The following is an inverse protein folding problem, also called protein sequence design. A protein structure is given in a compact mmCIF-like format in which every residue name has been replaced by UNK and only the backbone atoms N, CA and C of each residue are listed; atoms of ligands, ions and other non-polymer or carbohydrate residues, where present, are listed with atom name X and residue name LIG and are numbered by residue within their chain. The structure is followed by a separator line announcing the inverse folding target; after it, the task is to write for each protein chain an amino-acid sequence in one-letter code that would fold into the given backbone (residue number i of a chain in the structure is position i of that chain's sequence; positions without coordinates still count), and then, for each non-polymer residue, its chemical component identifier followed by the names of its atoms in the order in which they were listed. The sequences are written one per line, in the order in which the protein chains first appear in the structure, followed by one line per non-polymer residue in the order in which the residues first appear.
data_IF_925336281712
#
_entry.id   IF_925336281712
#
_cell.length_a   1.000
_cell.length_b   1.000
_cell.length_c   1.000
_cell.angle_alpha   90.00
_cell.angle_beta   90.00
_cell.angle_gamma   90.00
#
_symmetry.space_group_name_H-M   'P 1'
#
loop_
_entity.id
_entity.type
_entity.pdbx_description
1 polymer ?
#
# COMPACT_ATOMS: atom_id res chain seq x y z
N UNK A 1 34.44 25.48 -7.65
CA UNK A 1 33.53 26.78 -8.31
C UNK A 1 32.48 26.28 -9.81
N UNK A 2 31.52 26.12 -9.71
CA UNK A 2 30.64 26.52 -11.03
C UNK A 2 29.65 27.09 -11.40
N UNK A 3 29.45 27.32 -12.47
CA UNK A 3 28.52 28.04 -13.16
C UNK A 3 27.03 27.50 -13.28
N UNK A 4 26.20 27.64 -13.39
CA UNK A 4 24.85 26.75 -13.76
C UNK A 4 24.27 27.37 -14.53
N UNK A 5 23.72 28.80 -14.68
CA UNK A 5 23.14 29.50 -15.42
C UNK A 5 23.25 31.38 -15.69
N UNK A 6 23.58 31.75 -16.69
CA UNK A 6 23.29 33.18 -16.83
C UNK A 6 22.30 33.69 -17.39
N UNK A 7 21.50 34.51 -16.46
CA UNK A 7 20.16 35.27 -17.03
C UNK A 7 20.30 36.77 -17.26
N UNK A 8 19.84 36.97 -18.63
CA UNK A 8 20.01 37.93 -18.88
C UNK A 8 18.85 38.99 -18.99
N UNK A 9 18.68 40.31 -18.18
CA UNK A 9 17.66 41.45 -18.22
C UNK A 9 16.81 41.67 -19.66
N UNK A 10 15.99 41.60 -20.37
CA UNK A 10 15.14 41.78 -21.72
C UNK A 10 16.07 43.34 -21.78
N UNK A 11 16.35 44.21 -21.08
CA UNK A 11 17.28 45.18 -21.20
C UNK A 11 18.78 44.94 -21.70
N UNK A 12 19.57 44.00 -21.50
CA UNK A 12 20.75 43.42 -21.49
C UNK A 12 21.54 44.20 -20.25
N UNK A 13 20.81 45.52 -19.11
CA UNK A 13 21.90 46.15 -18.24
C UNK A 13 21.76 45.31 -17.20
N UNK A 14 20.87 44.36 -16.85
CA UNK A 14 21.44 43.69 -15.41
C UNK A 14 21.58 42.35 -16.31
N UNK A 15 22.22 41.27 -15.32
CA UNK A 15 22.74 39.63 -15.42
C UNK A 15 22.89 39.12 -13.86
N UNK A 16 21.81 38.45 -14.04
CA UNK A 16 21.88 37.68 -12.77
C UNK A 16 22.68 35.99 -13.14
N UNK A 17 24.03 35.83 -12.67
CA UNK A 17 24.84 34.59 -12.35
C UNK A 17 24.57 33.88 -11.40
N UNK A 18 23.69 32.49 -11.82
CA UNK A 18 23.86 31.51 -10.84
C UNK A 18 24.77 30.72 -10.52
N UNK A 19 25.64 30.28 -9.20
CA UNK A 19 26.59 30.18 -8.96
C UNK A 19 27.02 28.71 -8.43
N UNK A 20 27.26 27.57 -8.27
CA UNK A 20 27.38 26.49 -7.29
C UNK A 20 28.64 26.80 -6.42
N UNK A 21 28.85 26.47 -5.87
CA UNK A 21 30.15 26.80 -4.96
C UNK A 21 29.95 25.23 -4.05
N UNK A 22 30.75 24.40 -4.28
CA UNK A 22 31.00 23.23 -3.75
C UNK A 22 32.19 23.15 -2.74
N UNK A 23 33.23 24.37 -3.24
CA UNK A 23 34.38 24.21 -2.41
C UNK A 23 35.23 25.08 -1.30
N UNK A 24 33.97 25.91 -1.81
CA UNK A 24 34.15 27.15 -0.46
C UNK A 24 35.45 28.12 -1.03
N UNK A 25 35.01 28.46 -1.84
CA UNK A 25 35.65 29.13 -2.39
C UNK A 25 34.91 30.89 -2.42
N UNK A 26 35.81 32.08 -2.30
CA UNK A 26 35.71 32.93 -2.14
C UNK A 26 34.59 33.56 -3.25
N UNK A 27 33.27 34.10 -3.57
CA UNK A 27 33.08 34.75 -5.10
C UNK A 27 33.13 35.72 -5.03
N UNK A 28 33.30 36.49 -3.99
CA UNK A 28 33.51 38.30 -4.11
C UNK A 28 34.52 39.05 -5.14
N UNK A 29 35.33 38.20 -5.88
CA UNK A 29 35.74 38.94 -7.31
C UNK A 29 35.32 38.37 -8.35
N UNK A 30 34.14 37.90 -8.52
CA UNK A 30 33.63 36.99 -9.18
C UNK A 30 32.67 38.26 -10.12
N UNK A 31 31.81 38.79 -9.36
CA UNK A 31 31.26 40.17 -10.10
C UNK A 31 32.16 41.20 -10.70
N UNK A 32 33.77 41.39 -10.41
CA UNK A 32 34.43 42.53 -11.04
C UNK A 32 34.99 41.61 -12.50
N UNK A 33 35.57 40.60 -11.95
CA UNK A 33 35.84 40.35 -13.20
C UNK A 33 34.91 39.74 -14.31
N UNK A 34 33.48 39.28 -13.98
CA UNK A 34 32.40 39.43 -15.15
C UNK A 34 32.45 40.65 -15.43
N UNK A 35 31.91 41.66 -14.95
CA UNK A 35 31.97 42.73 -14.97
C UNK A 35 32.49 43.70 -16.30
N UNK A 36 33.63 43.15 -16.06
CA UNK A 36 34.83 43.41 -17.16
C UNK A 36 34.29 42.68 -18.37
N UNK A 37 33.65 41.85 -18.42
CA UNK A 37 33.79 40.52 -19.60
C UNK A 37 32.07 40.96 -20.07
N UNK A 38 31.39 41.17 -19.72
CA UNK A 38 29.80 41.32 -19.67
C UNK A 38 29.16 42.38 -20.12
N UNK A 39 30.03 43.70 -19.49
CA UNK A 39 29.59 44.86 -19.41
C UNK A 39 27.89 44.99 -19.09
N UNK A 40 27.50 44.77 -17.63
CA UNK A 40 26.39 44.95 -17.55
C UNK A 40 26.62 44.54 -16.05
N UNK A 41 25.42 45.16 -15.42
CA UNK A 41 25.69 45.15 -13.95
C UNK A 41 25.21 43.27 -13.58
N UNK A 42 25.96 43.07 -12.97
CA UNK A 42 25.90 41.25 -12.35
C UNK A 42 25.52 41.58 -10.72
N UNK A 43 24.40 40.76 -10.48
CA UNK A 43 24.12 40.06 -9.35
C UNK A 43 24.57 38.33 -9.43
N UNK A 44 25.37 37.93 -8.41
CA UNK A 44 25.94 36.88 -8.07
C UNK A 44 24.94 35.86 -6.89
N UNK A 45 24.15 34.90 -7.37
CA UNK A 45 22.88 34.34 -6.57
C UNK A 45 23.88 32.56 -6.42
N UNK A 46 24.58 32.60 -5.16
CA UNK A 46 24.53 31.21 -4.55
C UNK A 46 23.01 30.02 -4.71
N UNK A 47 23.60 29.05 -5.13
CA UNK A 47 22.43 28.41 -5.65
C UNK A 47 22.81 27.33 -5.20
N UNK A 48 21.88 26.10 -4.61
CA UNK A 48 21.99 24.69 -4.42
C UNK A 48 22.09 23.80 -5.41
N UNK A 49 23.21 22.64 -5.28
CA UNK A 49 23.06 21.77 -6.32
C UNK A 49 22.19 21.17 -7.16
N UNK A 50 20.80 21.26 -6.07
CA UNK A 50 19.35 20.73 -6.98
C UNK A 50 18.85 22.29 -7.51
N UNK A 51 18.76 23.27 -7.05
CA UNK A 51 18.82 24.65 -7.84
C UNK A 51 19.64 24.77 -9.03
N UNK A 52 20.93 24.64 -9.24
CA UNK A 52 21.60 24.47 -10.79
C UNK A 52 20.49 23.52 -11.50
N UNK A 53 20.14 22.47 -11.20
CA UNK A 53 19.34 21.64 -11.99
C UNK A 53 18.00 22.22 -12.43
N UNK A 54 17.88 23.03 -11.41
CA UNK A 54 16.04 23.78 -11.65
C UNK A 54 16.53 25.26 -12.62
N UNK A 55 17.76 25.77 -12.76
CA UNK A 55 18.48 26.46 -13.74
C UNK A 55 18.87 26.03 -14.90
N UNK A 56 19.62 24.48 -15.21
CA UNK A 56 19.03 24.05 -16.33
C UNK A 56 17.75 24.18 -17.04
N UNK A 57 16.73 24.74 -16.90
CA UNK A 57 15.60 24.87 -17.58
C UNK A 57 14.00 23.49 -17.62
N UNK A 58 13.10 24.17 -18.17
CA UNK A 58 12.48 23.04 -18.71
C UNK A 58 13.15 22.69 -20.01
N UNK A 59 12.68 20.98 -19.87
CA UNK A 59 13.50 20.02 -21.00
C UNK A 59 14.42 19.37 -20.17
N UNK A 60 14.98 19.21 -19.44
CA UNK A 60 15.61 18.25 -18.43
C UNK A 60 14.54 17.24 -18.13
N UNK A 61 15.13 16.23 -18.12
CA UNK A 61 13.82 14.46 -17.99
C UNK A 61 14.62 14.33 -17.18
N UNK A 62 14.12 13.69 -16.37
CA UNK A 62 14.45 12.75 -15.26
C UNK A 62 14.74 11.21 -15.40
N UNK A 63 15.06 10.63 -14.35
CA UNK A 63 15.16 9.39 -14.72
C UNK A 63 13.95 8.18 -15.06
N UNK A 64 12.25 9.08 -15.03
CA UNK A 64 10.97 8.51 -15.36
C UNK A 64 10.74 9.18 -16.49
N UNK A 65 11.30 9.79 -17.75
CA UNK A 65 10.49 10.33 -18.86
C UNK A 65 10.39 11.68 -18.59
N UNK A 66 10.00 12.26 -17.27
CA UNK A 66 9.31 13.39 -17.38
C UNK A 66 9.90 15.06 -16.89
N UNK A 67 9.72 15.67 -16.96
CA UNK A 67 10.41 16.93 -16.26
C UNK A 67 10.64 17.08 -14.53
N UNK A 68 11.94 17.06 -14.59
CA UNK A 68 12.12 17.67 -12.74
C UNK A 68 10.99 17.64 -11.87
N UNK A 69 10.77 16.69 -11.35
CA UNK A 69 9.70 17.06 -9.50
C UNK A 69 9.86 18.47 -9.22
N UNK A 70 11.42 19.05 -9.52
CA UNK A 70 11.78 20.33 -8.83
C UNK A 70 11.40 21.66 -9.38
N UNK A 71 11.23 21.40 -11.02
CA UNK A 71 10.85 22.59 -12.13
C UNK A 71 9.25 22.60 -12.23
N UNK A 72 8.60 20.89 -11.81
CA UNK A 72 7.37 21.04 -11.79
C UNK A 72 6.16 21.37 -11.00
N UNK A 73 6.16 20.72 -10.14
CA UNK A 73 5.40 21.32 -8.71
C UNK A 73 5.87 21.02 -7.26
N UNK A 74 7.27 20.42 -6.98
CA UNK A 74 7.70 20.16 -5.70
C UNK A 74 8.62 21.55 -5.54
N UNK A 75 8.48 22.22 -4.35
CA UNK A 75 9.16 23.44 -4.27
C UNK A 75 9.54 23.16 -3.00
N UNK A 76 9.31 22.20 -2.35
CA UNK A 76 9.48 22.13 -0.42
C UNK A 76 9.82 20.37 -0.64
N UNK A 77 10.89 20.53 -0.21
CA UNK A 77 12.08 19.04 -0.19
C UNK A 77 12.44 18.70 1.33
N UNK A 78 11.31 17.40 1.51
CA UNK A 78 11.76 16.85 2.67
C UNK A 78 13.12 16.05 2.37
N UNK A 79 13.71 15.58 3.60
CA UNK A 79 15.09 14.99 3.53
C UNK A 79 14.35 13.52 3.31
N UNK A 80 15.49 12.87 2.20
CA UNK A 80 15.17 11.56 1.57
C UNK A 80 16.35 10.46 2.23
N UNK A 81 15.78 9.46 2.55
CA UNK A 81 16.60 8.61 3.26
C UNK A 81 16.78 7.50 2.30
N UNK A 82 18.07 6.75 2.43
CA UNK A 82 18.04 5.63 1.19
C UNK A 82 17.01 3.94 1.58
N UNK A 83 16.31 4.22 3.15
CA UNK A 83 15.13 3.17 3.78
C UNK A 83 14.46 3.21 2.68
N UNK A 84 14.27 4.57 2.72
CA UNK A 84 12.83 4.97 1.35
C UNK A 84 12.36 4.63 0.21
N UNK A 85 13.83 4.05 -0.54
CA UNK A 85 14.62 3.36 -2.04
C UNK A 85 14.30 2.15 -1.35
N UNK A 86 14.65 1.50 -0.27
CA UNK A 86 14.46 0.07 -0.54
C UNK A 86 13.03 -0.58 0.31
N UNK A 87 11.86 0.23 1.09
CA UNK A 87 10.42 0.64 0.54
C UNK A 87 10.00 0.55 -0.14
N UNK A 88 10.52 1.42 -1.44
CA UNK A 88 9.74 1.22 -3.00
C UNK A 88 10.43 -0.23 -3.40
N UNK A 89 11.35 -1.20 -3.23
CA UNK A 89 11.63 -1.97 -3.94
C UNK A 89 12.56 -1.38 -4.92
N UNK A 90 13.28 -0.43 -4.86
CA UNK A 90 14.38 0.22 -5.99
C UNK A 90 15.99 -0.44 -4.86
N UNK A 91 16.66 -1.17 -5.99
CA UNK A 91 18.35 -1.11 -6.04
C UNK A 91 18.44 -0.25 -5.17
N UNK A 92 19.37 0.05 -4.43
CA UNK A 92 20.22 0.81 -3.48
C UNK A 92 21.12 1.40 -4.62
N UNK A 93 21.50 1.11 -6.05
CA UNK A 93 22.70 1.35 -6.47
C UNK A 93 22.55 2.96 -6.59
N UNK A 94 23.55 4.23 -6.54
CA UNK A 94 23.52 5.10 -6.68
C UNK A 94 23.24 5.41 -8.06
N UNK A 95 23.51 5.15 -9.17
CA UNK A 95 23.24 5.32 -10.29
C UNK A 95 21.50 5.29 -10.60
N UNK A 96 20.65 4.41 -9.46
CA UNK A 96 18.90 4.63 -9.92
C UNK A 96 18.40 5.59 -8.99
N UNK A 97 18.78 5.35 -7.52
CA UNK A 97 18.35 6.32 -6.66
C UNK A 97 19.13 7.85 -6.84
N UNK A 98 19.39 8.23 -7.72
CA UNK A 98 20.26 9.17 -7.67
C UNK A 98 19.33 10.11 -8.61
N UNK A 99 19.51 11.42 -8.07
CA UNK A 99 18.56 12.67 -9.82
C UNK A 99 19.47 13.09 -10.15
N UNK A 100 19.85 13.96 -11.13
CA UNK A 100 20.38 14.60 -11.86
C UNK A 100 20.94 16.07 -11.06
N UNK A 101 20.35 16.13 -10.19
CA UNK A 101 21.22 17.00 -9.27
C UNK A 101 22.32 16.27 -8.33
N UNK A 102 22.93 14.98 -8.87
CA UNK A 102 23.53 14.24 -7.71
C UNK A 102 23.35 13.68 -6.21
N UNK A 103 21.89 14.43 -5.76
CA UNK A 103 21.62 14.11 -4.58
C UNK A 103 20.35 12.69 -4.72
N UNK A 104 20.05 12.21 -3.69
CA UNK A 104 18.65 11.28 -3.70
C UNK A 104 17.76 11.79 -4.66
N UNK A 105 16.59 11.24 -5.00
CA UNK A 105 15.42 11.46 -5.47
C UNK A 105 14.25 12.18 -5.08
N UNK A 106 13.79 13.16 -4.91
CA UNK A 106 12.82 14.06 -3.80
C UNK A 106 11.64 13.02 -4.05
N UNK A 107 11.41 12.36 -5.45
CA UNK A 107 9.64 11.99 -5.99
C UNK A 107 9.79 10.50 -5.18
N UNK A 108 11.20 9.99 -4.68
CA UNK A 108 11.22 8.66 -3.57
C UNK A 108 9.85 9.87 -1.93
N UNK A 109 9.99 11.01 -1.67
CA UNK A 109 9.17 10.97 -0.56
C UNK A 109 8.51 11.11 -0.39
N UNK A 110 7.87 11.98 -1.66
CA UNK A 110 6.20 11.93 -2.97
C UNK A 110 5.73 10.23 -2.26
N UNK A 111 6.33 9.87 -3.15
CA UNK A 111 5.65 7.98 -3.03
C UNK A 111 5.49 6.94 -2.11
N UNK A 112 6.18 7.63 -1.30
CA UNK A 112 6.27 6.87 0.03
C UNK A 112 5.13 6.38 0.73
N UNK A 113 4.48 7.79 1.26
CA UNK A 113 3.18 7.37 1.81
C UNK A 113 2.25 6.57 1.39
N UNK A 114 1.98 6.63 -0.52
CA UNK A 114 1.29 6.14 -1.20
C UNK A 114 1.62 3.97 -1.54
N UNK A 115 2.61 4.08 -0.63
CA UNK A 115 3.41 3.08 -1.21
C UNK A 115 2.89 2.38 0.16
N UNK A 116 2.76 2.79 1.19
CA UNK A 116 2.97 2.23 2.46
C UNK A 116 1.40 2.23 2.93
N UNK A 117 0.47 3.13 1.85
CA UNK A 117 -0.99 2.32 2.29
C UNK A 117 -1.28 1.36 1.30
N UNK A 118 -0.40 1.06 0.05
CA UNK A 118 -1.09 0.14 -0.35
C UNK A 118 -0.58 -1.07 -0.05
N UNK A 119 0.75 -1.06 0.03
CA UNK A 119 1.11 -2.05 1.32
C UNK A 119 0.07 -3.13 2.54
N UNK A 120 -0.11 -1.87 2.95
CA UNK A 120 -1.64 -2.48 3.98
C UNK A 120 -2.55 -2.71 3.82
N UNK A 121 -3.26 -3.10 2.62
CA UNK A 121 -4.18 -3.30 1.77
C UNK A 121 -3.83 -4.41 0.82
N UNK A 122 -2.85 -4.55 0.39
CA UNK A 122 -2.49 -5.45 -0.61
C UNK A 122 -2.18 -6.70 -0.03
N UNK A 123 -2.03 -7.70 -0.60
CA UNK A 123 -1.77 -9.34 0.16
C UNK A 123 -0.02 -9.57 -0.02
N UNK A 124 0.41 -9.79 1.18
CA UNK A 124 1.62 -10.08 0.53
C UNK A 124 1.88 -11.17 -0.42
N UNK A 125 3.19 -10.99 -0.82
CA UNK A 125 4.19 -11.82 -2.37
C UNK A 125 3.91 -13.42 -1.73
N UNK A 126 3.68 -14.14 -2.38
CA UNK A 126 3.61 -15.42 -1.70
C UNK A 126 2.24 -16.10 -1.02
N UNK A 127 1.24 -14.98 -0.64
CA UNK A 127 0.01 -15.24 0.42
C UNK A 127 -0.84 -15.84 -0.92
N UNK A 128 -1.83 -16.79 -0.80
CA UNK A 128 -2.84 -17.53 -1.15
C UNK A 128 -4.10 -16.60 -1.01
N UNK A 129 -4.78 -16.17 -2.36
CA UNK A 129 -6.21 -15.14 -2.48
C UNK A 129 -6.85 -15.87 -3.20
N UNK A 130 -8.36 -15.51 -2.38
CA UNK A 130 -9.40 -16.36 -3.63
C UNK A 130 -9.65 -15.22 -4.50
N UNK A 131 -10.07 -15.57 -5.70
CA UNK A 131 -10.20 -15.23 -7.28
C UNK A 131 -11.55 -16.02 -7.95
N UNK A 132 -12.14 -14.93 -9.11
CA UNK A 132 -13.46 -15.44 -8.94
C UNK A 132 -12.91 -16.85 -10.04
N UNK A 133 -11.65 -16.77 -10.75
CA UNK A 133 -11.24 -18.06 -11.56
C UNK A 133 -10.93 -19.07 -10.38
N UNK A 134 -10.86 -18.94 -9.06
CA UNK A 134 -9.95 -19.82 -8.34
C UNK A 134 -9.09 -19.27 -7.27
N UNK A 135 -8.45 -20.12 -6.35
CA UNK A 135 -6.94 -20.06 -5.40
C UNK A 135 -6.25 -19.41 -6.44
N UNK A 136 -5.47 -17.87 -6.33
CA UNK A 136 -4.21 -18.21 -6.81
C UNK A 136 -3.16 -17.10 -5.40
N UNK A 137 -1.99 -17.88 -6.09
CA UNK A 137 -0.96 -17.66 -5.56
C UNK A 137 0.00 -16.06 -5.98
N UNK A 138 0.35 -15.15 -5.25
CA UNK A 138 0.78 -13.91 -5.76
C UNK A 138 2.09 -13.48 -5.68
N UNK A 139 2.78 -14.11 -6.72
CA UNK A 139 3.80 -13.50 -7.40
C UNK A 139 4.56 -12.78 -7.44
N UNK A 140 3.82 -11.86 -8.10
CA UNK A 140 4.58 -10.18 -7.94
C UNK A 140 3.43 -9.41 -7.90
N UNK A 141 4.05 -8.29 -7.21
CA UNK A 141 2.91 -6.88 -7.23
C UNK A 141 3.52 -5.74 -7.80
N UNK A 142 3.05 -5.64 -9.13
CA UNK A 142 3.47 -4.15 -9.40
C UNK A 142 2.50 -3.03 -8.65
N UNK A 143 3.15 -2.36 -7.86
CA UNK A 143 2.16 -0.83 -7.11
C UNK A 143 2.40 0.13 -8.10
N UNK A 144 2.96 0.61 -8.67
CA UNK A 144 3.11 1.57 -9.58
C UNK A 144 1.31 1.58 -10.68
N UNK A 145 1.95 0.56 -10.97
CA UNK A 145 0.45 -0.02 -12.05
C UNK A 145 -0.60 -0.40 -11.71
N UNK A 146 -0.80 -0.77 -10.01
CA UNK A 146 -1.83 -1.38 -9.42
C UNK A 146 -2.10 -2.74 -10.04
N UNK A 147 -1.21 -3.30 -10.37
CA UNK A 147 -1.84 -4.82 -10.94
C UNK A 147 -0.80 -6.37 -10.16
N UNK A 148 -1.37 -6.83 -9.85
CA UNK A 148 -0.97 -8.31 -9.25
C UNK A 148 -0.62 -9.18 -9.65
N UNK A 149 0.10 -9.79 -10.06
CA UNK A 149 0.53 -11.38 -10.93
C UNK A 149 -0.03 -12.31 -9.92
N UNK A 150 -0.58 -12.91 -10.06
CA UNK A 150 -1.01 -14.51 -9.80
C UNK A 150 -1.01 -15.41 -10.56
N UNK A 151 -0.80 -16.60 -10.25
CA UNK A 151 -0.79 -18.18 -10.63
C UNK A 151 -1.61 -18.62 -9.71
N UNK A 152 -2.58 -19.35 -10.51
CA UNK A 152 -3.60 -20.03 -10.15
C UNK A 152 -3.81 -21.53 -9.90
N UNK A 153 -3.39 -21.61 -8.49
CA UNK A 153 -2.85 -23.41 -8.31
C UNK A 153 -3.39 -24.87 -8.86
N UNK A 154 -4.96 -24.16 -9.88
CA UNK A 154 -5.64 -25.58 -10.53
C UNK A 154 -5.30 -25.60 -12.09
N UNK A 155 -4.48 -24.86 -12.74
CA UNK A 155 -4.33 -24.58 -13.64
C UNK A 155 -2.78 -23.78 -14.26
N UNK A 156 -1.87 -23.26 -13.17
CA UNK A 156 -0.81 -22.62 -13.54
C UNK A 156 -0.36 -21.68 -14.11
N UNK A 157 -1.80 -20.69 -14.75
CA UNK A 157 -1.98 -20.18 -15.41
C UNK A 157 -1.57 -18.63 -14.86
N UNK A 158 -0.94 -17.90 -15.42
CA UNK A 158 -0.19 -16.46 -14.93
C UNK A 158 -1.96 -15.38 -15.03
N UNK A 159 -2.53 -14.94 -13.84
CA UNK A 159 -3.29 -13.75 -14.49
C UNK A 159 -3.16 -12.73 -13.82
N UNK A 160 -3.21 -11.13 -14.55
CA UNK A 160 -3.13 -10.28 -13.90
C UNK A 160 -3.94 -9.55 -13.92
N UNK A 161 -4.63 -9.34 -12.28
CA UNK A 161 -6.01 -8.34 -11.63
C UNK A 161 -5.55 -7.30 -11.50
N UNK A 162 -6.36 -6.26 -11.63
CA UNK A 162 -6.31 -4.64 -10.83
C UNK A 162 -6.27 -4.94 -9.70
N UNK A 163 -5.43 -3.90 -8.62
CA UNK A 163 -5.76 -3.89 -7.29
C UNK A 163 -7.06 -3.49 -6.59
N UNK A 164 -8.02 -2.69 -7.41
CA UNK A 164 -9.34 -2.80 -7.08
C UNK A 164 -10.56 -3.41 -7.58
N UNK A 165 -10.20 -4.85 -8.05
CA UNK A 165 -10.84 -6.02 -7.97
C UNK A 165 -10.63 -6.76 -7.21
N UNK A 166 -9.32 -6.68 -6.54
CA UNK A 166 -9.11 -7.10 -5.85
C UNK A 166 -9.59 -6.55 -4.04
N UNK A 167 -9.20 -5.81 -3.97
CA UNK A 167 -9.70 -4.46 -2.86
C UNK A 167 -11.34 -4.89 -2.53
N UNK A 168 -12.09 -4.64 -3.61
CA UNK A 168 -13.63 -4.82 -4.02
C UNK A 168 -13.77 -6.46 -3.26
N UNK A 169 -12.98 -7.74 -3.39
CA UNK A 169 -13.31 -8.51 -3.12
C UNK A 169 -12.80 -9.24 -1.51
N UNK A 170 -11.93 -8.25 -0.93
CA UNK A 170 -11.83 -7.92 0.43
C UNK A 170 -13.24 -7.45 1.26
N UNK A 171 -14.18 -6.83 0.80
CA UNK A 171 -14.87 -6.78 1.16
C UNK A 171 -15.86 -7.97 1.35
N UNK A 172 -15.51 -9.38 1.32
CA UNK A 172 -16.43 -10.35 1.95
C UNK A 172 -15.17 -11.62 2.01
N UNK A 173 -14.91 -12.06 2.57
CA UNK A 173 -14.20 -13.12 3.64
C UNK A 173 -12.48 -13.52 2.15
N UNK A 174 -11.81 -12.52 2.95
CA UNK A 174 -9.91 -13.13 2.93
C UNK A 174 -10.01 -13.35 4.44
N UNK A 175 -10.14 -14.97 5.27
CA UNK A 175 -9.89 -15.62 6.28
C UNK A 175 -8.41 -15.43 5.91
N UNK A 176 -7.30 -14.83 6.76
CA UNK A 176 -5.96 -15.20 6.39
C UNK A 176 -5.83 -16.80 7.11
N UNK A 177 -4.90 -17.58 6.64
CA UNK A 177 -4.99 -19.16 7.01
C UNK A 177 -4.27 -18.72 8.06
N UNK A 178 -3.56 -17.95 9.04
CA UNK A 178 -3.11 -18.17 10.36
C UNK A 178 -4.36 -17.79 11.25
N UNK A 179 -5.61 -16.85 10.93
CA UNK A 179 -6.85 -17.22 11.75
C UNK A 179 -7.75 -18.21 11.47
N UNK A 180 -7.77 -19.09 10.47
CA UNK A 180 -8.15 -20.59 10.36
C UNK A 180 -7.81 -21.42 10.96
N UNK A 181 -6.61 -21.46 11.36
CA UNK A 181 -5.86 -22.34 12.11
C UNK A 181 -5.60 -22.03 13.56
N UNK A 182 -6.34 -21.42 14.53
CA UNK A 182 -6.44 -20.34 15.69
C UNK A 182 -8.05 -20.90 16.21
N UNK A 183 -8.63 -20.77 15.65
CA UNK A 183 -10.51 -20.74 15.52
C UNK A 183 -10.43 -22.62 15.15
N UNK A 184 -10.30 -23.05 14.22
CA UNK A 184 -10.77 -24.24 13.49
C UNK A 184 -9.86 -25.07 14.40
N UNK A 185 -8.52 -25.37 15.13
CA UNK A 185 -8.33 -26.16 15.63
C UNK A 185 -8.91 -26.26 17.23
N UNK A 186 -9.26 -25.55 17.90
CA UNK A 186 -9.97 -25.77 18.92
C UNK A 186 -11.42 -26.09 18.93
N UNK A 187 -12.42 -25.59 17.74
CA UNK A 187 -13.48 -25.93 17.43
C UNK A 187 -13.53 -27.43 17.05
N UNK A 188 -12.25 -28.47 16.45
CA UNK A 188 -11.97 -29.60 16.03
C UNK A 188 -12.06 -30.37 17.25
N UNK A 189 -11.29 -29.65 18.54
CA UNK A 189 -11.23 -31.02 19.34
C UNK A 189 -12.86 -30.86 20.40
N UNK A 190 -12.97 -29.65 20.50
CA UNK A 190 -14.53 -29.72 20.96
C UNK A 190 -15.30 -30.63 20.38
N UNK A 191 -15.27 -30.40 18.73
CA UNK A 191 -16.75 -31.63 18.08
C UNK A 191 -15.76 -32.80 18.51
N UNK A 192 -14.33 -33.18 18.87
CA UNK A 192 -14.13 -34.68 18.84
C UNK A 192 -14.70 -35.35 20.47
N UNK A 193 -14.66 -34.14 21.20
CA UNK A 193 -14.82 -34.35 22.86
C UNK A 193 -16.69 -34.92 22.86
N UNK A 194 -17.04 -34.23 22.41
CA UNK A 194 -18.62 -34.16 22.28
C UNK A 194 -19.30 -35.64 21.32
N UNK A 195 -18.66 -36.00 20.48
CA UNK A 195 -18.52 -37.47 19.90
C UNK A 195 -18.35 -38.51 20.76
N UNK A 196 -17.11 -38.52 21.33
CA UNK A 196 -17.06 -39.21 22.49
C UNK A 196 -17.50 -39.42 23.50
N UNK A 197 -17.67 -38.30 23.66
CA UNK A 197 -18.99 -38.26 24.94
C UNK A 197 -20.51 -39.09 24.46
N UNK A 198 -21.41 -38.49 23.28
CA UNK A 198 -22.16 -39.57 22.60
C UNK A 198 -22.20 -40.77 22.67
N UNK A 199 -20.73 -41.22 22.05
CA UNK A 199 -20.72 -42.46 21.60
C UNK A 199 -20.66 -43.67 23.35
N UNK A 200 -20.14 -42.93 24.12
CA UNK A 200 -20.08 -43.04 25.34
C UNK A 200 -21.40 -43.31 25.99
N UNK A 201 -22.18 -43.20 25.83
CA UNK A 201 -24.01 -43.15 26.42
C UNK A 201 -24.91 -44.03 25.73
N UNK A 202 -24.10 -44.51 24.61
CA UNK A 202 -24.94 -45.16 23.99
C UNK A 202 -24.39 -47.28 23.97
N UNK A 203 -25.11 -47.89 25.42
CA UNK A 203 -24.72 -49.32 25.11
C UNK A 203 -25.26 -49.89 23.53
N UNK A 204 -24.17 -50.70 23.24
CA UNK A 204 -24.58 -51.52 21.98
C UNK A 204 -25.74 -52.29 22.41
N UNK A 205 -26.58 -51.66 21.45
CA UNK A 205 -27.87 -52.77 20.88
C UNK A 205 -27.49 -54.02 20.03
N UNK A 206 -27.85 -54.99 20.87
CA UNK A 206 -27.40 -56.32 20.27
C UNK A 206 -28.88 -56.56 18.99
N UNK A 207 -28.51 -56.06 17.90
CA UNK A 207 -29.92 -56.29 17.13
C UNK A 207 -30.37 -57.68 16.84
N UNK A 208 -31.06 -58.01 17.49
CA UNK A 208 -31.36 -59.91 17.10
C UNK A 208 -32.20 -59.37 15.74
N UNK A 209 -31.79 -60.14 14.83
CA UNK A 209 -32.11 -60.01 13.65
C UNK A 209 -33.73 -61.06 13.83
N UNK A 210 -34.77 -60.74 14.58
CA UNK A 210 -36.39 -61.18 14.64
C UNK A 210 -37.17 -61.03 15.17
N UNK A 211 -37.76 -59.91 14.87
CA UNK A 211 -39.32 -60.13 15.77
C UNK A 211 -40.45 -59.01 14.54
N UNK A 212 -41.07 -59.36 13.38
CA UNK A 212 -42.17 -58.68 12.98
C UNK A 212 -42.50 -57.33 13.11
N UNK A 213 -43.14 -56.52 12.22
CA UNK A 213 -43.48 -55.48 11.70
C UNK A 213 -44.79 -55.84 12.37
N UNK A 214 -45.69 -55.42 13.22
CA UNK A 214 -47.16 -54.90 13.15
C UNK A 214 -47.07 -54.01 14.15
N UNK A 215 -48.29 -53.39 13.62
CA UNK A 215 -49.11 -52.10 14.04
C UNK A 215 -49.40 -52.01 15.58
N UNK A 216 -49.42 -50.46 16.32
CA UNK A 216 -50.47 -49.46 17.00
C UNK A 216 -50.19 -49.33 18.30
N UNK A 217 -50.36 -47.83 18.21
CA UNK A 217 -51.33 -47.14 19.14
C UNK A 217 -50.13 -46.44 20.44
N UNK A 218 -49.56 -45.44 19.67
CA UNK A 218 -49.88 -43.80 20.93
C UNK A 218 -50.20 -43.78 22.27
N UNK A 219 -49.52 -43.06 22.80
CA UNK A 219 -49.81 -41.84 24.14
C UNK A 219 -48.54 -41.43 24.30
N UNK A 220 -48.78 -39.93 24.17
CA UNK A 220 -48.99 -38.48 25.04
C UNK A 220 -48.26 -38.76 26.64
N UNK A 221 -47.61 -37.73 27.01
CA UNK A 221 -47.87 -35.98 26.88
C UNK A 221 -46.67 -35.59 27.87
N UNK A 222 -46.29 -34.35 27.40
CA UNK A 222 -45.54 -33.11 28.38
C UNK A 222 -44.64 -33.34 29.35
N UNK A 223 -44.31 -31.99 29.01
CA UNK A 223 -43.63 -31.06 29.74
C UNK A 223 -43.02 -29.54 29.31
N UNK A 224 -43.07 -28.59 30.05
CA UNK A 224 -43.68 -27.49 30.08
C UNK A 224 -42.50 -26.59 29.50
N UNK A 225 -42.62 -25.58 28.67
CA UNK A 225 -41.85 -24.09 28.63
C UNK A 225 -42.86 -22.75 28.24
N UNK A 226 -42.71 -22.61 29.36
CA UNK A 226 -43.51 -20.89 29.74
C UNK A 226 -42.78 -19.73 28.93
N UNK A 227 -43.86 -19.62 27.32
CA UNK A 227 -43.88 -18.61 26.95
C UNK A 227 -44.71 -16.88 27.51
N UNK A 228 -43.15 -16.31 28.04
CA UNK A 228 -43.85 -15.25 28.78
C UNK A 228 -44.68 -13.99 27.65
N UNK A 229 -45.73 -14.13 26.98
CA UNK A 229 -46.00 -13.18 26.80
C UNK A 229 -46.81 -11.86 26.94
N UNK A 230 -45.71 -10.42 27.07
CA UNK A 230 -45.80 -9.54 27.56
C UNK A 230 -47.58 -8.97 26.96
N UNK A 231 -48.41 -8.07 28.34
CA UNK A 231 -49.65 -7.64 27.62
C UNK A 231 -49.32 -6.11 27.23
N UNK A 232 -50.18 -6.10 26.20
CA UNK A 232 -50.83 -4.84 26.08
C UNK A 232 -51.24 -3.97 26.50
N UNK A 233 -51.47 -2.72 26.65
CA UNK A 233 -52.60 -2.10 27.75
C UNK A 233 -52.20 -0.41 27.97
N UNK A 234 -52.71 0.29 27.18
CA UNK A 234 -52.35 1.66 27.48
C UNK A 234 -53.49 2.92 27.73
N UNK A 235 -52.96 3.90 28.46
CA UNK A 235 -53.48 5.24 27.83
C UNK A 235 -53.02 6.17 28.86
N UNK A 236 -52.41 7.54 28.06
CA UNK A 236 -52.65 8.78 28.56
C UNK A 236 -51.41 9.90 29.14
N UNK A 237 -51.33 10.59 28.42
CA UNK A 237 -51.06 11.87 28.72
C UNK A 237 -51.28 12.21 30.43
N UNK A 238 -49.93 13.20 31.10
CA UNK A 238 -49.89 14.58 30.66
C UNK A 238 -48.57 15.49 31.73
N UNK A 239 -48.60 16.34 30.87
CA UNK A 239 -47.77 17.30 31.75
C UNK A 239 -47.34 16.93 33.38
N UNK A 240 -46.08 17.62 33.45
CA UNK A 240 -45.64 19.03 33.84
C UNK A 240 -44.17 19.00 33.44
#
# INVERSE_FOLDING_TARGET
MRIAAIDYDLSGDNCTVSVVNLDGVDIEILPIDLGALLISNIEILEVNQRERAKAMGAGVMGLCGRDLCCTSWMNQFPTVSIRMAKEQGLSPDPSRISGLCGRLLCCLTFEVDEYRQLRGVLPEVGEVVTTPVGRARVDKIDIPNNNVQMELELSGQIINMAVDEISQQYGTMIRPEKLDEVVEKPARESAIKLKESTIAILEPVDYSPNSEISNSSKKNEKTNLKRRRGKRGGKRNQKN
#
